data_IF_341688048308
#
_entry.id   IF_341688048308
#
_cell.length_a   1.000
_cell.length_b   1.000
_cell.length_c   1.000
_cell.angle_alpha   90.00
_cell.angle_beta   90.00
_cell.angle_gamma   90.00
#
_symmetry.space_group_name_H-M   'P 1'
#
loop_
_entity.id
_entity.type
_entity.pdbx_description
1 polymer ?
#
# COMPACT_ATOMS: atom_id res chain seq x y z
N UNK A 1 -4.36 33.41 8.59
CA UNK A 1 -3.86 33.11 7.48
C UNK A 1 -3.16 31.29 8.09
N UNK A 2 -4.19 29.92 8.26
CA UNK A 2 -3.17 28.90 8.32
C UNK A 2 -2.33 28.04 7.58
N UNK A 3 -1.06 28.02 7.86
CA UNK A 3 0.31 27.23 7.36
C UNK A 3 -0.48 26.25 7.60
N UNK A 4 -0.83 25.49 6.86
CA UNK A 4 -1.43 23.79 6.84
C UNK A 4 0.43 22.90 5.95
N UNK A 5 1.20 22.84 7.08
CA UNK A 5 1.41 21.80 7.18
C UNK A 5 1.67 20.64 5.97
N UNK A 6 2.48 21.31 4.72
CA UNK A 6 3.32 20.62 4.04
C UNK A 6 4.10 19.50 4.58
N UNK A 7 4.25 19.61 5.78
CA UNK A 7 5.25 18.64 6.39
C UNK A 7 4.17 17.24 6.96
N UNK A 8 3.25 16.83 5.99
CA UNK A 8 2.42 15.74 6.51
C UNK A 8 3.47 14.73 5.21
N UNK A 9 4.55 14.33 5.28
CA UNK A 9 5.39 13.67 4.62
C UNK A 9 5.00 12.58 3.55
N UNK A 10 5.24 12.76 2.51
CA UNK A 10 5.37 11.33 1.61
C UNK A 10 5.57 10.05 2.60
N UNK A 11 6.13 10.18 3.55
CA UNK A 11 6.33 9.14 4.46
C UNK A 11 5.33 8.97 5.36
N UNK A 12 4.44 9.64 5.50
CA UNK A 12 3.12 9.56 6.39
C UNK A 12 1.58 8.92 5.53
N UNK A 13 2.06 9.93 4.31
CA UNK A 13 1.04 9.27 3.14
C UNK A 13 1.14 7.48 3.43
N UNK A 14 2.42 7.41 3.20
CA UNK A 14 2.69 5.74 2.78
C UNK A 14 2.30 4.97 4.15
N UNK A 15 2.86 5.34 5.31
CA UNK A 15 2.52 4.48 6.33
C UNK A 15 0.94 4.22 6.60
N UNK A 16 0.14 5.49 5.95
CA UNK A 16 -1.34 5.52 6.68
C UNK A 16 -2.10 4.77 5.16
N UNK A 17 -1.32 4.69 4.25
CA UNK A 17 -1.97 3.57 3.03
C UNK A 17 -2.04 2.43 3.46
N UNK A 18 -0.38 2.27 4.45
CA UNK A 18 0.14 0.65 4.63
C UNK A 18 -1.32 0.35 5.50
N UNK A 19 -1.22 1.22 6.43
CA UNK A 19 -2.01 0.83 7.84
C UNK A 19 -3.71 0.34 7.14
N UNK A 20 -4.11 1.45 6.12
CA UNK A 20 -5.61 1.28 5.84
C UNK A 20 -6.12 0.16 4.69
N UNK A 21 -5.38 0.24 4.18
CA UNK A 21 -5.25 -0.61 3.34
C UNK A 21 -4.79 -2.16 3.03
N UNK A 22 -3.29 -2.22 2.95
CA UNK A 22 -2.43 -3.58 2.60
C UNK A 22 -2.73 -4.10 3.66
N UNK A 23 -2.18 -3.69 5.16
CA UNK A 23 -2.58 -4.32 6.30
C UNK A 23 -3.81 -5.13 6.57
N UNK A 24 -4.86 -4.48 6.35
CA UNK A 24 -6.44 -5.43 6.57
C UNK A 24 -6.58 -6.53 5.52
N UNK A 25 -5.93 -6.30 4.40
CA UNK A 25 -5.71 -7.45 2.97
C UNK A 25 -4.83 -7.94 3.36
N UNK A 26 -3.83 -8.14 4.33
CA UNK A 26 -2.74 -8.53 4.76
C UNK A 26 -3.27 -9.97 5.85
N UNK A 27 -4.37 -9.30 6.40
CA UNK A 27 -4.49 -9.88 7.85
C UNK A 27 -6.03 -11.16 6.86
N UNK A 28 -7.16 -10.49 5.99
CA UNK A 28 -7.34 -11.59 5.23
C UNK A 28 -7.05 -12.59 4.35
N UNK A 29 -5.90 -12.75 4.04
CA UNK A 29 -5.21 -13.71 3.42
C UNK A 29 -5.10 -13.08 1.99
N UNK A 30 -5.57 -12.09 1.82
CA UNK A 30 -5.28 -11.44 0.72
C UNK A 30 -3.70 -11.70 -0.15
N UNK A 31 -4.03 -12.28 -1.49
CA UNK A 31 -2.84 -11.81 -2.64
C UNK A 31 -2.55 -10.68 -3.17
N UNK A 32 -3.62 -9.80 -3.47
CA UNK A 32 -3.20 -9.08 -4.00
C UNK A 32 -4.07 -7.93 -3.30
N UNK A 33 -3.93 -6.54 -3.06
CA UNK A 33 -4.23 -5.29 -3.11
C UNK A 33 -4.19 -4.83 -3.80
N UNK A 34 -5.87 -3.60 -3.89
CA UNK A 34 -6.15 -2.11 -5.02
C UNK A 34 -6.48 -1.78 -4.22
N UNK A 35 -5.36 -0.52 -4.61
CA UNK A 35 -5.45 0.80 -4.28
C UNK A 35 -5.84 1.80 -4.90
N UNK A 36 -6.96 2.37 -5.25
CA UNK A 36 -7.31 3.69 -5.57
C UNK A 36 -6.85 4.99 -5.29
N UNK A 37 -6.41 5.63 -6.34
CA UNK A 37 -5.79 6.95 -5.83
C UNK A 37 -6.82 7.64 -5.34
N UNK A 38 -8.13 8.14 -6.20
CA UNK A 38 -9.46 8.56 -6.06
C UNK A 38 -9.73 8.32 -4.12
N UNK A 39 -9.57 7.15 -3.65
CA UNK A 39 -10.53 6.57 -2.26
C UNK A 39 -9.05 7.00 -1.75
N UNK A 40 -7.91 6.84 -1.55
CA UNK A 40 -7.64 7.27 -1.07
C UNK A 40 -7.72 9.06 -0.57
N UNK A 41 -7.49 9.78 -1.97
CA UNK A 41 -7.58 11.19 -1.51
C UNK A 41 -8.84 11.29 -0.78
N UNK A 42 -10.25 10.80 -1.44
CA UNK A 42 -11.13 11.47 -0.38
C UNK A 42 -10.84 10.94 1.31
N UNK A 43 -10.40 9.62 1.93
CA UNK A 43 -10.38 9.09 2.76
C UNK A 43 -9.27 10.33 3.44
N UNK A 44 -8.34 10.85 2.97
CA UNK A 44 -7.76 11.69 3.57
C UNK A 44 -8.85 13.85 3.16
N UNK A 45 -9.80 13.82 3.13
CA UNK A 45 -10.52 14.26 2.84
C UNK A 45 -9.90 15.93 1.37
N UNK A 46 -9.57 14.97 0.70
CA UNK A 46 -9.13 16.06 -0.19
C UNK A 46 -7.76 16.80 0.55
N UNK A 47 -7.10 16.42 1.41
CA UNK A 47 -6.12 17.17 1.92
C UNK A 47 -4.43 16.65 0.81
N UNK A 48 -4.46 16.01 0.36
CA UNK A 48 -3.44 15.57 -1.26
C UNK A 48 -4.40 15.46 -2.21
N UNK A 49 -3.12 16.30 -3.32
CA UNK A 49 -3.36 15.86 -4.32
C UNK A 49 -3.41 14.68 -5.04
N UNK A 50 -4.33 14.37 -5.82
CA UNK A 50 -3.85 12.64 -6.66
C UNK A 50 -2.94 12.36 -7.20
N UNK A 51 -1.54 13.47 -7.66
CA UNK A 51 -0.30 13.44 -8.10
C UNK A 51 0.71 13.19 -7.36
N UNK A 52 0.21 13.47 -5.97
CA UNK A 52 1.11 13.55 -4.73
C UNK A 52 0.57 11.99 -4.03
N UNK A 53 0.02 11.18 -4.19
CA UNK A 53 -0.37 10.23 -3.75
C UNK A 53 -0.27 9.05 -5.22
N UNK A 54 -0.33 9.43 -6.40
CA UNK A 54 0.39 8.41 -7.33
C UNK A 54 1.76 8.33 -7.06
N UNK A 55 2.34 9.56 -7.42
CA UNK A 55 3.80 9.75 -6.81
C UNK A 55 4.31 8.66 -5.59
N UNK A 56 3.58 8.70 -4.51
CA UNK A 56 3.76 7.71 -3.77
C UNK A 56 3.67 6.57 -3.92
N UNK A 57 2.18 5.74 -4.23
CA UNK A 57 1.70 4.49 -4.45
C UNK A 57 3.09 4.11 -5.54
N UNK A 58 3.27 4.46 -6.67
CA UNK A 58 4.38 4.63 -7.99
C UNK A 58 5.81 4.22 -7.47
N UNK A 59 5.88 5.32 -6.36
CA UNK A 59 7.78 5.35 -5.69
C UNK A 59 8.11 3.25 -5.44
N UNK A 60 9.48 4.00 -6.04
CA UNK A 60 10.31 2.44 -5.45
C UNK A 60 10.85 2.64 -4.25
N UNK A 61 10.35 3.83 -3.39
CA UNK A 61 10.74 3.67 -1.93
C UNK A 61 9.63 3.36 -0.99
N UNK A 62 8.38 2.98 -1.29
CA UNK A 62 7.34 2.93 -1.17
C UNK A 62 7.37 1.33 -1.35
N UNK A 63 6.93 1.02 -2.28
CA UNK A 63 7.15 -0.45 -2.78
C UNK A 63 8.26 -1.28 -1.98
N UNK A 64 9.43 -0.81 -1.86
CA UNK A 64 10.62 -1.43 -0.89
C UNK A 64 10.32 -1.58 0.39
N UNK A 65 10.16 -0.10 0.92
CA UNK A 65 9.64 -0.30 2.17
C UNK A 65 8.49 -1.30 3.07
N UNK A 66 7.58 -1.29 1.96
CA UNK A 66 6.43 -2.56 2.44
C UNK A 66 6.45 -3.80 1.80
N UNK A 67 7.31 -4.10 0.98
CA UNK A 67 7.87 -5.41 0.16
C UNK A 67 6.39 -5.46 -0.65
N UNK A 68 5.75 -4.54 -1.51
CA UNK A 68 4.83 -3.83 -1.96
C UNK A 68 5.22 -4.12 -3.81
N UNK A 69 5.57 -5.57 -4.52
CA UNK A 69 5.72 -5.61 -5.69
C UNK A 69 4.47 -5.14 -6.32
N UNK A 70 4.46 -4.02 -7.59
CA UNK A 70 3.27 -3.66 -8.06
C UNK A 70 3.02 -4.87 -9.03
N UNK A 71 1.68 -5.51 -9.73
CA UNK A 71 1.30 -6.06 -10.26
C UNK A 71 1.09 -5.48 -11.78
N UNK A 72 -0.08 -5.16 -11.00
CA UNK A 72 -0.62 -3.86 -12.05
C UNK A 72 -0.64 -2.58 -11.86
N UNK A 73 -0.56 -1.09 -12.71
CA UNK A 73 -1.23 0.30 -12.50
C UNK A 73 -2.34 0.05 -13.41
N UNK A 74 -3.86 0.40 -13.05
CA UNK A 74 -5.05 0.64 -13.71
C UNK A 74 -4.93 2.22 -14.53
N UNK A 75 -4.97 2.33 -15.82
CA UNK A 75 -4.99 3.74 -16.20
C UNK A 75 -6.45 4.41 -16.63
N UNK A 76 -6.54 5.28 -16.18
CA UNK A 76 -7.78 6.06 -16.48
C UNK A 76 -7.58 6.53 -17.55
N UNK A 77 -8.92 6.67 -18.20
CA UNK A 77 -9.40 7.51 -20.05
C UNK A 77 -8.23 8.94 -19.63
N UNK A 78 -7.94 9.31 -18.73
CA UNK A 78 -7.31 10.67 -18.52
C UNK A 78 -5.69 10.32 -18.96
N UNK A 79 -5.36 8.54 -19.13
CA UNK A 79 -3.66 8.49 -19.53
C UNK A 79 -2.83 8.21 -17.78
N UNK A 80 -3.58 8.35 -17.17
CA UNK A 80 -2.74 8.43 -15.53
C UNK A 80 -3.30 7.40 -14.69
N UNK A 81 -2.32 6.68 -13.66
CA UNK A 81 -3.22 5.44 -13.04
C UNK A 81 -4.33 5.91 -11.97
N UNK A 82 -5.08 5.45 -12.14
CA UNK A 82 -5.74 5.73 -11.02
C UNK A 82 -6.12 4.26 -10.10
N UNK A 83 -5.81 3.44 -10.33
CA UNK A 83 -5.55 2.14 -9.06
C UNK A 83 -4.12 1.35 -9.86
N UNK A 84 -3.70 1.07 -8.36
CA UNK A 84 -2.42 0.19 -8.45
C UNK A 84 -2.69 -0.91 -7.25
N UNK A 85 -2.15 -2.08 -8.44
CA UNK A 85 -2.82 -3.29 -7.76
C UNK A 85 -1.03 -4.34 -7.22
N UNK A 86 -0.70 -4.18 -6.31
CA UNK A 86 0.40 -4.67 -5.03
C UNK A 86 -0.12 -5.95 -4.91
N UNK A 87 1.40 -7.09 -5.57
CA UNK A 87 0.91 -8.00 -4.51
C UNK A 87 1.26 -8.18 -3.66
N UNK A 88 0.40 -9.08 -2.13
CA UNK A 88 0.52 -9.04 -1.36
C UNK A 88 1.48 -10.39 -0.66
N UNK A 89 2.80 -10.05 -0.29
CA UNK A 89 3.05 -11.71 0.44
C UNK A 89 2.60 -11.96 1.53
N UNK A 90 1.42 -13.08 1.30
CA UNK A 90 0.86 -13.52 2.48
C UNK A 90 2.51 -13.73 3.74
N UNK A 91 1.75 -13.70 5.17
CA UNK A 91 2.41 -13.84 5.79
C UNK A 91 3.25 -15.06 5.29
N UNK A 92 4.71 -14.94 5.18
CA UNK A 92 5.63 -15.96 5.51
C UNK A 92 5.29 -16.75 6.29
N UNK A 93 4.77 -18.21 5.66
CA UNK A 93 4.87 -19.30 6.36
C UNK A 93 6.23 -19.77 7.10
N UNK A 94 6.54 -19.24 7.86
CA UNK A 94 8.08 -19.15 8.85
C UNK A 94 7.91 -18.81 9.87
N UNK A 95 6.83 -19.33 11.11
CA UNK A 95 7.37 -19.32 12.26
C UNK A 95 6.01 -20.59 12.42
N UNK A 96 6.44 -22.00 12.22
CA UNK A 96 5.80 -23.05 13.00
C UNK A 96 6.39 -24.38 12.02
N UNK A 97 7.68 -24.37 11.72
CA UNK A 97 8.25 -25.71 11.83
C UNK A 97 8.32 -25.98 13.39
N UNK A 98 7.55 -26.63 14.21
CA UNK A 98 7.25 -27.18 15.32
C UNK A 98 8.34 -28.71 15.12
N UNK A 99 9.27 -28.58 15.16
CA UNK A 99 10.12 -29.91 15.02
C UNK A 99 9.68 -30.97 15.82
N UNK A 100 9.07 -31.93 14.96
CA UNK A 100 8.39 -33.43 15.36
C UNK A 100 9.27 -34.00 14.88
N UNK A 101 10.17 -34.69 15.76
CA UNK A 101 11.09 -35.54 16.14
C UNK A 101 10.20 -36.95 17.08
N UNK A 102 10.17 -38.02 15.46
CA UNK A 102 9.94 -39.17 15.97
C UNK A 102 11.16 -39.76 16.50
N UNK A 103 10.84 -40.32 17.63
CA UNK A 103 11.48 -41.32 18.29
C UNK A 103 10.97 -42.48 18.43
N UNK A 104 11.54 -43.31 17.38
CA UNK A 104 11.80 -44.94 17.17
C UNK A 104 13.35 -44.76 16.82
#
# INVERSE_FOLDING_TARGET
>A
MQNFRAVVSADYLGKYIHDTYVRPARERGDRVVTIRVREVCQALSHGYSENLVRGVLGSMKFRNAYRLPLVAADEHADGRPAAFMFKLQGPRAGSSLKRWIPAV
#
